data_IF_657635593016
#
_entry.id   IF_657635593016
#
_cell.length_a   1.000
_cell.length_b   1.000
_cell.length_c   1.000
_cell.angle_alpha   90.00
_cell.angle_beta   90.00
_cell.angle_gamma   90.00
#
_symmetry.space_group_name_H-M   'P 1'
#
loop_
_entity.id
_entity.type
_entity.pdbx_description
1 polymer ?
#
# COMPACT_ATOMS: atom_id res chain seq x y z
N UNK A 1 3.70 10.26 4.04
CA UNK A 1 3.79 8.99 3.50
C UNK A 1 1.74 8.76 3.30
N UNK A 2 1.44 8.75 4.40
CA UNK A 2 -0.08 8.63 4.43
C UNK A 2 -1.04 9.51 3.91
N UNK A 3 -0.77 10.61 3.74
CA UNK A 3 -1.23 11.62 2.84
C UNK A 3 -1.07 11.89 1.27
N UNK A 4 0.03 11.23 0.65
CA UNK A 4 0.24 11.06 -0.29
C UNK A 4 -0.49 9.45 -0.92
N UNK A 5 -0.60 8.41 0.28
CA UNK A 5 -1.19 7.10 -0.21
C UNK A 5 -2.51 7.27 -0.28
N UNK A 6 -3.41 8.73 0.52
CA UNK A 6 -4.85 9.21 -0.15
C UNK A 6 -4.64 9.96 -1.13
N UNK A 7 -4.14 10.85 -1.46
CA UNK A 7 -3.79 11.37 -2.78
C UNK A 7 -4.52 10.77 -3.55
N UNK A 8 -3.35 9.96 -4.45
CA UNK A 8 -3.13 8.88 -5.38
C UNK A 8 -4.27 8.01 -5.07
N UNK A 9 -4.75 7.45 -4.00
CA UNK A 9 -6.07 7.04 -3.75
C UNK A 9 -7.26 7.55 -4.70
N UNK A 10 -7.81 8.99 -3.96
CA UNK A 10 -8.32 9.76 -4.57
C UNK A 10 -8.67 10.14 -5.85
N UNK A 11 -6.97 10.18 -6.79
CA UNK A 11 -7.20 10.58 -8.45
C UNK A 11 -7.23 8.93 -8.58
N UNK A 12 -6.28 8.03 -8.53
CA UNK A 12 -6.84 6.60 -9.28
C UNK A 12 -8.52 6.35 -9.29
N UNK A 13 -9.21 6.59 -8.17
CA UNK A 13 -10.77 6.26 -8.32
C UNK A 13 -11.52 7.60 -9.02
N UNK A 14 -10.83 8.87 -9.38
CA UNK A 14 -11.55 9.61 -10.13
C UNK A 14 -11.07 9.13 -11.70
N UNK A 15 -10.09 8.47 -11.82
CA UNK A 15 -9.81 7.90 -13.26
C UNK A 15 -10.32 6.50 -13.65
N UNK A 16 -10.98 5.97 -12.63
CA UNK A 16 -11.48 4.34 -12.48
C UNK A 16 -10.00 3.53 -12.70
N UNK A 17 -8.73 3.83 -12.27
CA UNK A 17 -8.15 3.05 -12.32
C UNK A 17 -7.85 1.61 -10.93
N UNK A 18 -7.64 0.69 -11.91
CA UNK A 18 -7.55 -0.62 -10.88
C UNK A 18 -6.52 0.04 -10.13
N UNK A 19 -6.55 -0.20 -8.39
CA UNK A 19 -5.75 0.05 -7.64
C UNK A 19 -6.08 -1.25 -6.10
N UNK A 20 -5.33 -1.21 -5.30
CA UNK A 20 -5.43 -1.97 -4.11
C UNK A 20 -5.00 -1.18 -2.76
N UNK A 21 -5.66 -0.77 -1.63
CA UNK A 21 -5.14 0.18 -0.17
C UNK A 21 -4.70 -1.28 0.58
N UNK A 22 -3.32 -1.31 0.81
CA UNK A 22 -2.94 -1.99 1.93
C UNK A 22 -2.37 -1.19 2.98
N UNK A 23 -2.87 -1.66 4.07
CA UNK A 23 -3.00 -1.21 5.51
C UNK A 23 -2.30 -2.22 6.61
N UNK A 24 -1.47 -1.56 7.24
CA UNK A 24 -0.72 -2.60 8.73
C UNK A 24 -2.11 -2.30 9.11
N UNK A 25 -2.65 -3.11 9.72
CA UNK A 25 -3.45 -3.24 10.78
C UNK A 25 -3.28 -3.47 12.16
N UNK A 26 -2.33 -4.49 12.44
CA UNK A 26 -2.08 -4.80 13.53
C UNK A 26 -0.18 -5.30 13.34
N UNK A 27 0.90 -5.60 14.37
CA UNK A 27 1.44 -5.83 14.45
C UNK A 27 2.07 -6.34 15.47
N UNK A 28 3.25 -7.98 15.75
CA UNK A 28 3.85 -8.14 16.82
C UNK A 28 4.86 -8.52 16.69
N UNK A 29 6.22 -8.01 17.81
CA UNK A 29 7.08 -8.18 17.99
C UNK A 29 8.04 -6.56 17.00
N UNK A 30 9.42 -6.70 16.98
CA UNK A 30 9.71 -5.64 15.89
C UNK A 30 10.13 -5.76 14.21
N UNK A 31 9.07 -4.77 14.24
CA UNK A 31 8.62 -4.75 12.76
C UNK A 31 9.27 -3.51 11.51
N UNK A 32 9.60 -3.66 10.60
CA UNK A 32 10.44 -2.29 10.23
C UNK A 32 9.34 -0.89 10.00
N UNK A 33 7.98 -1.17 9.80
CA UNK A 33 6.76 -0.16 9.84
C UNK A 33 6.15 -1.04 11.20
N UNK A 34 5.60 0.33 11.18
CA UNK A 34 4.42 0.42 12.44
C UNK A 34 2.85 0.47 11.80
N UNK A 35 1.97 -0.51 12.49
CA UNK A 35 0.25 -0.14 12.72
C UNK A 35 0.14 1.34 11.87
N UNK A 36 -1.04 1.38 11.10
CA UNK A 36 -1.58 2.58 10.16
C UNK A 36 -0.57 2.62 8.94
N UNK A 37 1.00 2.43 8.90
CA UNK A 37 1.45 2.18 7.55
C UNK A 37 0.77 1.73 6.20
N UNK A 38 0.60 2.71 5.23
CA UNK A 38 0.07 2.44 3.52
C UNK A 38 0.69 2.36 2.76
N UNK A 39 -0.02 1.65 1.90
CA UNK A 39 0.19 1.91 0.32
C UNK A 39 -0.48 1.42 -0.30
N UNK A 40 -0.44 2.01 -1.57
CA UNK A 40 -1.23 1.44 -2.56
C UNK A 40 -0.79 0.90 -3.57
N UNK A 41 -1.48 0.15 -4.44
CA UNK A 41 -0.58 -0.80 -5.28
C UNK A 41 -1.77 -0.77 -6.72
N UNK A 42 -0.93 -0.48 -7.66
CA UNK A 42 -2.31 -0.40 -9.03
C UNK A 42 -1.74 -1.36 -9.89
N UNK A 43 -2.78 -1.91 -10.74
CA UNK A 43 -2.90 -2.81 -11.55
C UNK A 43 -2.16 -3.19 -12.40
N UNK A 44 -1.24 -2.30 -12.69
CA UNK A 44 0.11 -2.28 -13.56
C UNK A 44 1.44 -2.27 -12.48
N UNK A 45 1.01 -2.92 -11.43
CA UNK A 45 2.23 -3.06 -10.57
C UNK A 45 2.96 -1.64 -10.34
N UNK A 46 2.30 -0.27 -10.46
CA UNK A 46 3.08 0.75 -9.40
C UNK A 46 2.67 0.81 -8.19
N UNK A 47 3.13 1.36 -7.02
CA UNK A 47 3.29 1.75 -5.98
C UNK A 47 3.66 2.95 -5.12
N UNK A 48 2.74 3.32 -4.34
CA UNK A 48 2.43 4.41 -3.37
C UNK A 48 2.81 4.34 -2.40
N UNK A 49 3.78 5.08 -0.94
CA UNK A 49 3.80 4.81 0.20
C UNK A 49 4.77 3.18 0.22
N UNK A 50 4.59 2.55 1.15
CA UNK A 50 5.49 1.25 1.99
C UNK A 50 4.70 1.15 3.65
N UNK A 51 4.56 -0.05 3.25
CA UNK A 51 4.40 -1.12 4.39
C UNK A 51 5.88 -1.64 5.54
N UNK A 52 6.71 -1.35 4.59
CA UNK A 52 8.10 -1.59 5.44
C UNK A 52 9.06 -2.42 4.90
N UNK A 53 8.88 -2.92 3.50
CA UNK A 53 9.89 -2.97 2.42
C UNK A 53 10.10 -4.87 2.15
N UNK A 54 10.83 -5.37 1.67
CA UNK A 54 10.69 -6.89 1.32
C UNK A 54 10.01 -7.86 1.30
N UNK A 55 9.81 -8.82 1.34
CA UNK A 55 9.08 -9.92 1.68
C UNK A 55 7.51 -9.52 1.75
N UNK A 56 6.92 -8.70 2.50
CA UNK A 56 5.32 -8.70 2.58
C UNK A 56 5.27 -7.43 2.03
N UNK A 57 6.00 -6.76 1.40
CA UNK A 57 5.52 -6.00 -0.10
C UNK A 57 5.33 -6.41 -0.86
N UNK A 58 6.15 -7.07 -1.39
CA UNK A 58 6.04 -8.59 -2.27
C UNK A 58 4.86 -8.98 -2.73
N UNK A 59 4.50 -9.74 -1.12
CA UNK A 59 3.37 -10.74 -1.04
C UNK A 59 2.23 -9.57 -1.14
N UNK A 60 2.23 -8.22 -0.59
CA UNK A 60 0.77 -7.65 -1.08
C UNK A 60 0.78 -7.28 -1.99
N UNK A 61 2.09 -7.03 -3.17
CA UNK A 61 1.93 -6.60 -4.27
C UNK A 61 1.10 -7.78 -5.11
N UNK A 62 1.60 -9.11 -5.01
CA UNK A 62 1.26 -10.59 -5.51
C UNK A 62 -0.17 -10.79 -5.60
N UNK A 63 -0.82 -10.08 -4.03
CA UNK A 63 -2.49 -10.58 -3.90
C UNK A 63 -3.17 -9.76 -4.31
N UNK A 64 -2.70 -7.75 -4.65
CA UNK A 64 -3.14 -6.99 -4.97
C UNK A 64 -3.65 -6.97 -6.16
N UNK A 65 -2.71 -7.70 -7.15
CA UNK A 65 -2.89 -7.74 -8.66
C UNK A 65 -3.93 -8.90 -9.16
#
# INVERSE_FOLDING_TARGET
MNHEVFAALGQALSRGEEAALVTIVSANGSTPQRVGAKMLVFGDGRIVGTVGGGCYEHDAIGKAR
#
